data_IF_231296324182
#
_entry.id   IF_231296324182
#
_cell.length_a   1.000
_cell.length_b   1.000
_cell.length_c   1.000
_cell.angle_alpha   90.00
_cell.angle_beta   90.00
_cell.angle_gamma   90.00
#
_symmetry.space_group_name_H-M   'P 1'
#
loop_
_entity.id
_entity.type
_entity.pdbx_description
1 polymer ?
#
# COMPACT_ATOMS: atom_id res chain seq x y z
N UNK A 1 -6.89 -2.71 47.67
CA UNK A 1 -5.48 -2.11 47.00
C UNK A 1 -5.91 -3.12 45.07
N UNK A 2 -6.15 -2.00 44.60
CA UNK A 2 -6.31 -2.61 42.88
C UNK A 2 -5.14 -2.07 42.01
N UNK A 3 -4.12 -3.24 41.31
CA UNK A 3 -3.05 -2.26 41.07
C UNK A 3 -3.01 -2.26 39.66
N UNK A 4 -3.39 -0.85 39.26
CA UNK A 4 -3.03 -0.10 37.96
C UNK A 4 -2.35 -0.99 37.44
N UNK A 5 -2.21 -1.70 36.08
CA UNK A 5 -0.93 -1.76 35.10
C UNK A 5 -1.03 -0.39 34.09
N UNK A 6 0.07 0.22 33.94
CA UNK A 6 0.33 1.05 32.82
C UNK A 6 0.86 0.14 31.62
N UNK A 7 -0.33 0.65 30.78
CA UNK A 7 -0.27 0.33 29.13
C UNK A 7 0.72 1.03 28.29
N UNK A 8 2.36 0.99 28.35
CA UNK A 8 2.52 2.14 27.39
C UNK A 8 2.80 2.26 25.93
N UNK A 9 1.83 2.95 25.33
CA UNK A 9 2.25 2.09 23.25
C UNK A 9 3.22 2.89 23.17
N UNK A 10 4.06 2.06 22.78
CA UNK A 10 4.89 3.01 21.69
C UNK A 10 4.64 2.37 20.10
N UNK A 11 4.39 3.79 19.54
CA UNK A 11 4.18 3.69 18.09
C UNK A 11 5.97 4.07 17.46
N UNK A 12 5.68 2.70 16.43
CA UNK A 12 7.17 2.81 15.51
C UNK A 12 7.35 3.95 14.70
N UNK A 13 8.18 5.48 15.08
CA UNK A 13 8.57 6.17 14.28
C UNK A 13 9.37 5.93 13.35
N UNK A 14 8.89 6.19 12.16
CA UNK A 14 9.89 5.86 10.71
C UNK A 14 10.73 7.62 10.65
N UNK A 15 11.82 6.87 10.74
CA UNK A 15 12.94 8.72 10.79
C UNK A 15 13.89 9.03 9.27
N UNK A 16 12.93 9.88 9.17
CA UNK A 16 14.02 10.84 8.14
C UNK A 16 13.12 12.48 8.44
N UNK A 17 13.80 13.14 9.05
CA UNK A 17 13.14 14.88 9.65
C UNK A 17 14.45 15.27 10.57
N UNK A 18 14.34 16.44 9.94
CA UNK A 18 15.72 16.94 11.19
C UNK A 18 14.97 17.50 12.42
N UNK A 19 15.79 17.24 13.27
CA UNK A 19 15.18 17.35 14.55
C UNK A 19 14.28 18.22 15.56
N UNK A 20 12.79 17.85 15.28
CA UNK A 20 11.45 19.02 15.82
C UNK A 20 10.86 17.95 16.96
N UNK A 21 11.50 18.40 18.41
CA UNK A 21 10.68 17.68 18.79
C UNK A 21 9.13 17.35 18.78
N UNK A 22 8.59 16.18 19.24
CA UNK A 22 7.39 15.95 18.91
C UNK A 22 6.58 15.47 20.34
N UNK A 23 5.75 16.14 21.26
CA UNK A 23 5.29 15.71 22.06
C UNK A 23 3.73 15.23 22.06
N UNK A 24 3.96 13.59 22.55
CA UNK A 24 2.61 13.11 21.77
C UNK A 24 1.75 13.06 23.18
N UNK A 25 0.70 13.29 23.27
CA UNK A 25 -0.13 13.59 24.68
C UNK A 25 -1.36 12.20 24.62
N UNK A 26 -0.84 11.05 25.60
CA UNK A 26 -1.97 10.12 25.62
C UNK A 26 -2.78 10.35 26.72
N UNK A 27 -4.51 10.36 26.50
CA UNK A 27 -4.75 10.59 27.27
C UNK A 27 -5.43 9.10 27.97
N UNK A 28 -5.31 8.69 28.68
CA UNK A 28 -5.95 7.52 29.80
C UNK A 28 -7.23 7.82 30.70
N UNK A 29 -8.65 7.36 30.74
CA UNK A 29 -9.44 7.90 32.11
C UNK A 29 -9.33 9.15 32.95
N UNK A 30 -8.14 8.79 33.57
CA UNK A 30 -7.75 9.79 34.75
C UNK A 30 -6.46 9.87 35.10
N UNK A 31 -5.18 10.06 33.67
CA UNK A 31 -3.71 11.01 33.98
C UNK A 31 -3.58 11.03 32.70
N UNK A 32 -2.95 11.95 32.29
CA UNK A 32 -1.73 12.52 30.96
C UNK A 32 -0.86 12.46 31.18
N UNK A 33 -0.41 11.16 30.31
CA UNK A 33 1.55 11.30 30.32
C UNK A 33 1.91 11.99 29.34
N UNK A 34 2.78 13.01 29.18
CA UNK A 34 3.56 13.50 28.47
C UNK A 34 4.76 12.83 27.65
N UNK A 35 5.03 11.93 26.62
CA UNK A 35 6.05 11.60 26.43
C UNK A 35 6.84 13.09 25.62
N UNK A 36 8.11 12.95 25.93
CA UNK A 36 9.37 13.76 24.88
C UNK A 36 10.31 13.16 24.58
N UNK A 37 10.32 12.53 23.09
CA UNK A 37 11.36 12.46 22.23
C UNK A 37 12.49 13.19 21.65
N UNK A 38 13.20 13.34 22.53
CA UNK A 38 14.85 14.27 21.92
C UNK A 38 15.80 13.47 21.48
N UNK A 39 15.57 13.70 19.88
CA UNK A 39 16.92 13.14 19.10
C UNK A 39 16.55 11.84 19.07
N UNK A 40 17.86 11.11 17.90
CA UNK A 40 17.71 9.68 17.88
C UNK A 40 17.80 8.40 19.03
N UNK A 41 17.91 8.74 20.48
CA UNK A 41 17.90 7.92 21.60
C UNK A 41 16.08 8.13 21.44
N UNK A 42 15.90 6.34 21.95
CA UNK A 42 14.29 5.97 22.60
C UNK A 42 15.17 5.77 24.34
N UNK A 43 14.45 6.52 25.34
CA UNK A 43 14.70 6.34 26.30
C UNK A 43 13.29 5.65 26.77
N UNK A 44 13.62 4.14 27.32
CA UNK A 44 12.59 4.00 27.56
C UNK A 44 12.90 3.50 29.12
N UNK A 45 11.19 3.82 29.73
CA UNK A 45 10.87 4.56 31.08
C UNK A 45 10.65 2.96 31.88
N UNK A 46 12.05 2.41 32.39
CA UNK A 46 11.91 1.52 33.24
C UNK A 46 11.53 1.82 34.65
N UNK A 47 10.56 1.29 35.52
CA UNK A 47 10.16 1.60 36.90
C UNK A 47 11.26 1.95 37.66
N UNK A 48 11.35 3.19 38.56
CA UNK A 48 11.96 3.97 38.99
C UNK A 48 11.85 3.35 40.86
N UNK A 49 12.59 2.42 41.12
CA UNK A 49 13.03 2.18 42.60
C UNK A 49 13.66 3.41 42.60
N UNK A 50 13.29 3.76 43.80
CA UNK A 50 13.40 5.03 44.37
C UNK A 50 15.29 5.08 45.24
N UNK A 51 16.19 5.88 44.67
CA UNK A 51 17.73 5.81 45.34
C UNK A 51 17.70 6.76 46.44
N UNK A 52 17.43 6.50 47.70
CA UNK A 52 18.16 7.75 48.38
C UNK A 52 19.58 7.88 48.38
N UNK A 53 19.95 9.86 47.87
CA UNK A 53 20.90 10.67 48.68
C UNK A 53 21.97 10.37 48.26
N UNK A 54 22.81 11.58 47.13
CA UNK A 54 23.84 12.31 47.73
C UNK A 54 24.50 12.40 46.91
N UNK A 55 24.97 14.01 46.63
CA UNK A 55 26.07 14.53 45.73
C UNK A 55 26.23 15.60 44.96
N UNK A 56 26.12 16.55 45.12
CA UNK A 56 26.09 18.40 44.24
C UNK A 56 27.64 18.24 43.83
N UNK A 57 27.30 18.33 42.79
CA UNK A 57 28.77 19.64 42.29
C UNK A 57 28.09 20.28 40.98
N UNK A 58 28.28 21.61 41.22
CA UNK A 58 28.00 22.89 40.80
C UNK A 58 28.97 22.59 39.60
N UNK A 59 28.85 23.22 38.03
CA UNK A 59 29.65 24.19 36.89
C UNK A 59 28.70 24.73 36.68
N UNK A 60 29.34 26.42 37.16
CA UNK A 60 28.97 27.71 36.32
C UNK A 60 29.46 27.90 35.17
N UNK A 61 28.64 28.38 34.50
CA UNK A 61 29.39 29.13 32.86
C UNK A 61 28.19 30.05 32.66
N UNK A 62 29.16 31.32 32.91
CA UNK A 62 28.77 32.56 32.14
C UNK A 62 28.65 32.28 30.88
N UNK A 63 27.31 33.21 30.22
CA UNK A 63 27.04 33.78 28.83
C UNK A 63 26.82 35.11 29.23
N UNK A 64 27.20 35.87 28.15
CA UNK A 64 26.44 37.23 28.38
C UNK A 64 26.05 37.80 27.14
N UNK A 65 25.21 38.55 27.75
CA UNK A 65 23.92 38.94 27.06
C UNK A 65 24.50 40.02 26.12
N UNK A 66 24.24 40.47 24.67
CA UNK A 66 24.05 41.75 24.26
C UNK A 66 23.01 41.95 23.33
N UNK A 67 22.51 43.21 24.23
CA UNK A 67 21.03 43.28 23.19
C UNK A 67 21.73 44.58 22.34
N UNK A 68 20.70 44.59 21.54
CA UNK A 68 20.67 45.24 20.42
C UNK A 68 19.18 45.60 20.13
N UNK A 69 19.03 46.94 20.41
CA UNK A 69 17.22 47.18 19.70
C UNK A 69 17.44 47.84 18.43
N UNK A 70 16.94 47.32 17.34
CA UNK A 70 16.65 48.38 15.87
C UNK A 70 15.21 48.63 15.68
N UNK A 71 14.39 49.02 16.20
CA UNK A 71 13.21 49.36 15.44
C UNK A 71 12.78 49.21 13.42
N UNK A 72 12.54 48.46 13.05
CA UNK A 72 11.52 48.57 12.00
C UNK A 72 10.05 48.03 12.13
N UNK A 73 9.00 48.57 11.72
CA UNK A 73 7.69 48.35 11.44
C UNK A 73 7.73 48.28 9.92
N UNK A 74 7.26 46.64 9.76
CA UNK A 74 6.77 45.95 8.16
C UNK A 74 5.51 45.79 8.34
N UNK A 75 4.35 46.11 7.81
CA UNK A 75 3.34 46.12 7.53
C UNK A 75 3.19 44.44 7.29
N UNK A 76 2.72 43.80 8.45
CA UNK A 76 2.04 42.35 8.13
C UNK A 76 1.32 42.24 7.48
N UNK A 77 1.07 42.10 5.84
CA UNK A 77 -0.26 41.59 5.09
C UNK A 77 -0.38 40.12 5.54
N UNK A 78 -1.20 39.46 5.94
CA UNK A 78 -1.63 38.27 6.64
C UNK A 78 -1.93 37.36 4.85
N UNK A 79 -0.92 37.28 4.47
CA UNK A 79 -1.30 35.74 3.52
C UNK A 79 -1.41 34.82 4.17
N UNK A 80 -2.72 33.91 4.16
CA UNK A 80 -2.95 32.73 4.74
C UNK A 80 -2.35 31.48 4.09
N UNK A 81 -0.70 31.12 4.28
CA UNK A 81 -0.32 30.38 3.15
C UNK A 81 -0.96 29.08 3.50
N UNK A 82 -2.24 28.64 3.35
CA UNK A 82 -2.70 27.42 3.29
C UNK A 82 -1.75 26.37 3.12
N UNK A 83 -1.00 26.04 4.06
CA UNK A 83 -0.38 24.77 3.96
C UNK A 83 -0.53 23.49 3.39
N UNK A 84 -0.59 23.34 1.82
CA UNK A 84 -1.04 21.96 1.45
C UNK A 84 -0.09 20.75 2.17
N UNK A 85 -1.31 20.17 3.13
CA UNK A 85 -0.95 19.03 3.58
C UNK A 85 0.11 17.81 2.67
N UNK A 86 1.19 17.82 3.52
CA UNK A 86 2.23 17.12 2.70
C UNK A 86 1.40 15.49 2.99
N UNK A 87 1.93 14.86 1.92
CA UNK A 87 1.37 13.21 2.07
C UNK A 87 1.59 12.49 3.14
N UNK A 88 2.62 12.67 3.73
CA UNK A 88 3.33 12.16 5.04
C UNK A 88 2.41 11.67 6.12
N UNK A 89 1.00 12.10 6.08
CA UNK A 89 0.05 12.06 7.15
C UNK A 89 -1.16 11.48 6.83
N UNK A 90 -1.07 11.59 4.84
CA UNK A 90 -2.83 11.73 4.71
C UNK A 90 -3.05 10.36 4.75
N UNK A 91 -1.97 8.75 4.74
CA UNK A 91 -2.10 7.55 4.60
C UNK A 91 -3.30 7.32 5.99
N UNK A 92 -2.81 7.60 6.92
CA UNK A 92 -2.89 7.41 8.65
C UNK A 92 -4.92 7.82 8.65
N UNK A 93 -4.73 9.47 7.76
CA UNK A 93 -6.41 9.53 8.06
C UNK A 93 -7.28 8.66 6.89
N UNK A 94 -6.48 8.64 5.97
CA UNK A 94 -7.30 7.43 5.15
C UNK A 94 -7.38 6.31 5.44
N UNK A 95 -6.63 5.93 6.14
CA UNK A 95 -6.93 4.21 6.84
C UNK A 95 -8.29 4.58 8.39
N UNK A 96 -7.48 5.18 8.64
CA UNK A 96 -8.97 6.20 9.95
C UNK A 96 -10.38 6.29 9.27
N UNK A 97 -10.41 6.67 7.98
CA UNK A 97 -11.92 6.58 7.62
C UNK A 97 -12.39 5.60 7.10
N UNK A 98 -11.25 4.77 6.81
CA UNK A 98 -11.36 3.38 5.94
C UNK A 98 -12.31 2.69 7.49
N UNK A 99 -11.34 2.70 8.65
CA UNK A 99 -11.74 1.55 9.89
C UNK A 99 -13.65 2.70 10.11
N UNK A 100 -13.61 3.48 9.82
CA UNK A 100 -14.79 4.37 10.86
C UNK A 100 -15.77 4.01 9.52
N UNK A 101 -15.62 3.57 8.16
CA UNK A 101 -16.41 3.50 7.01
C UNK A 101 -16.89 1.96 7.16
N UNK A 102 -16.02 1.07 6.88
CA UNK A 102 -16.21 -0.05 6.40
C UNK A 102 -15.71 -1.25 8.10
N UNK A 103 -15.76 -0.75 9.06
CA UNK A 103 -15.68 -1.85 10.29
C UNK A 103 -16.77 -1.52 11.07
N UNK A 104 -17.41 -2.73 11.44
CA UNK A 104 -18.77 -2.21 12.24
C UNK A 104 -19.17 -3.60 12.59
N UNK A 105 -19.31 -3.71 13.84
CA UNK A 105 -20.01 -5.47 14.61
C UNK A 105 -18.89 -6.22 14.90
N UNK A 106 -17.65 -5.58 14.83
CA UNK A 106 -16.34 -6.87 14.90
C UNK A 106 -16.05 -7.72 13.28
N UNK A 107 -16.29 -6.89 11.90
CA UNK A 107 -16.10 -7.21 10.96
C UNK A 107 -15.73 -6.12 9.86
N UNK A 108 -15.28 -6.47 9.03
CA UNK A 108 -15.43 -5.65 7.56
C UNK A 108 -16.19 -5.76 6.60
N UNK A 109 -17.25 -4.62 6.02
CA UNK A 109 -17.84 -4.63 5.05
C UNK A 109 -17.42 -4.20 4.15
N UNK A 110 -17.66 -4.80 2.88
CA UNK A 110 -17.59 -3.95 1.34
C UNK A 110 -18.73 -2.86 1.04
N UNK A 111 -19.35 -2.88 1.95
CA UNK A 111 -20.62 -1.63 1.55
C UNK A 111 -19.87 -0.32 2.38
N UNK A 112 -20.08 0.74 1.82
CA UNK A 112 -20.44 2.08 2.45
C UNK A 112 -21.14 2.22 3.63
N UNK A 113 -21.21 2.34 5.06
CA UNK A 113 -22.08 2.36 5.73
C UNK A 113 -22.90 3.88 6.36
N UNK A 114 -21.91 5.09 5.35
CA UNK A 114 -23.07 5.92 4.90
C UNK A 114 -23.90 5.71 3.93
N UNK A 115 -24.04 4.73 3.52
CA UNK A 115 -25.52 4.31 2.76
C UNK A 115 -26.20 3.32 3.09
N UNK A 116 -26.55 2.92 4.38
CA UNK A 116 -26.85 2.03 5.22
C UNK A 116 -27.71 0.64 4.06
N UNK A 117 -26.33 0.38 3.53
CA UNK A 117 -26.61 -1.08 2.40
C UNK A 117 -26.64 -1.86 3.54
N UNK A 118 -27.07 -3.29 3.08
CA UNK A 118 -26.82 -4.41 3.95
C UNK A 118 -25.23 -4.68 3.89
N UNK A 119 -24.91 -5.56 5.12
CA UNK A 119 -24.08 -5.93 5.09
C UNK A 119 -23.12 -6.73 4.00
N UNK A 120 -22.29 -6.43 3.39
CA UNK A 120 -21.63 -7.39 1.98
C UNK A 120 -20.37 -7.94 2.61
N UNK A 121 -19.73 -9.42 2.20
CA UNK A 121 -19.01 -9.80 2.85
C UNK A 121 -17.66 -9.71 1.97
N UNK A 122 -16.62 -8.64 2.39
CA UNK A 122 -15.33 -8.50 1.40
C UNK A 122 -14.73 -9.48 0.43
N UNK A 123 -14.54 -9.96 -1.01
CA UNK A 123 -13.51 -10.77 -0.92
C UNK A 123 -12.22 -10.89 -1.13
N UNK A 124 -11.82 -12.05 -0.69
CA UNK A 124 -10.44 -12.05 -0.36
C UNK A 124 -9.18 -11.01 -0.93
N UNK A 125 -10.03 -10.53 -2.60
CA UNK A 125 -8.65 -9.66 -3.24
C UNK A 125 -8.95 -8.71 -2.06
N UNK A 126 -9.92 -7.81 -1.73
CA UNK A 126 -9.91 -6.89 -1.11
C UNK A 126 -9.98 -6.99 0.53
N UNK A 127 -9.69 -8.70 0.80
CA UNK A 127 -9.39 -8.87 2.13
C UNK A 127 -7.66 -8.51 2.63
N UNK A 128 -7.30 -8.44 1.08
CA UNK A 128 -5.45 -9.11 0.85
C UNK A 128 -5.06 -7.17 1.08
N UNK A 129 -5.36 -6.86 -0.33
CA UNK A 129 -5.44 -5.07 -0.44
C UNK A 129 -5.15 -4.23 0.97
N UNK A 130 -6.45 -4.56 1.45
CA UNK A 130 -6.70 -3.57 3.18
C UNK A 130 -6.08 -4.17 4.14
N UNK A 131 -5.62 -5.68 4.60
CA UNK A 131 -4.56 -6.10 4.70
C UNK A 131 -3.55 -5.67 4.87
N UNK A 132 -2.99 -5.41 3.35
CA UNK A 132 -1.54 -4.92 3.46
C UNK A 132 -1.14 -2.98 3.73
N UNK A 133 -2.39 -2.29 3.61
CA UNK A 133 -2.64 -1.52 4.17
C UNK A 133 -2.54 -0.72 5.35
N UNK A 134 -3.15 -2.08 6.35
CA UNK A 134 -3.20 -2.06 7.69
C UNK A 134 -1.66 -1.94 8.26
N UNK A 135 -1.11 -3.04 7.49
CA UNK A 135 0.08 -2.75 7.86
C UNK A 135 1.06 -2.61 7.35
N UNK A 136 1.13 -1.32 6.88
CA UNK A 136 1.50 -0.20 6.20
C UNK A 136 1.67 1.05 7.57
N UNK A 137 0.53 1.05 8.16
CA UNK A 137 0.54 1.88 9.46
C UNK A 137 1.27 1.44 10.66
N UNK A 138 1.85 0.12 10.51
CA UNK A 138 2.38 0.12 11.78
C UNK A 138 1.29 -0.87 12.95
N UNK A 139 0.02 -0.25 12.70
CA UNK A 139 -0.79 -0.69 13.98
C UNK A 139 -0.86 -2.52 14.03
N UNK A 140 0.07 -2.97 14.94
CA UNK A 140 -0.14 -4.50 14.87
C UNK A 140 -1.50 -4.94 15.57
N UNK A 141 -3.06 -4.66 16.49
CA UNK A 141 -3.77 -4.72 16.76
C UNK A 141 -4.72 -4.48 15.84
N UNK A 142 -4.45 -3.93 14.96
CA UNK A 142 -5.24 -3.70 13.36
C UNK A 142 -5.07 -4.83 12.32
N UNK A 143 -3.87 -4.99 12.12
CA UNK A 143 -3.39 -6.15 11.92
C UNK A 143 -4.04 -8.00 12.19
N UNK A 144 -3.81 -8.21 13.62
CA UNK A 144 -3.61 -9.16 14.01
C UNK A 144 -5.58 -9.30 13.96
N UNK A 145 -6.31 -8.21 14.23
CA UNK A 145 -7.66 -8.61 13.88
C UNK A 145 -8.36 -9.00 13.10
N UNK A 146 -7.74 -7.86 11.61
CA UNK A 146 -7.90 -8.36 10.34
C UNK A 146 -7.45 -9.79 9.77
N UNK A 147 -6.23 -9.97 10.13
CA UNK A 147 -6.23 -11.22 9.58
C UNK A 147 -6.82 -12.73 10.28
N UNK A 148 -7.20 -12.06 12.10
CA UNK A 148 -8.39 -13.20 12.29
C UNK A 148 -9.84 -13.31 11.53
N UNK A 149 -10.26 -12.18 10.83
CA UNK A 149 -11.18 -11.86 9.50
C UNK A 149 -10.86 -13.32 8.47
N UNK A 150 -9.56 -12.74 8.06
CA UNK A 150 -8.97 -13.30 6.78
C UNK A 150 -9.07 -14.78 6.53
N UNK A 151 -8.83 -15.22 8.21
CA UNK A 151 -8.48 -16.64 8.64
C UNK A 151 -10.42 -17.60 8.12
N UNK A 152 -11.51 -17.04 7.89
CA UNK A 152 -12.26 -17.17 7.58
C UNK A 152 -12.35 -17.72 6.33
N UNK A 153 -11.57 -17.15 5.16
CA UNK A 153 -11.54 -17.56 4.18
C UNK A 153 -10.59 -19.14 3.66
N UNK A 154 -9.97 -19.49 4.57
CA UNK A 154 -9.03 -20.51 5.00
C UNK A 154 -9.49 -21.73 4.03
N UNK A 155 -8.92 -22.62 3.50
CA UNK A 155 -9.76 -24.22 2.99
C UNK A 155 -8.13 -24.86 3.69
N UNK A 156 -8.52 -25.37 4.41
CA UNK A 156 -7.55 -26.17 5.27
C UNK A 156 -7.05 -27.52 4.60
N UNK A 157 -7.87 -27.88 3.17
CA UNK A 157 -8.05 -28.85 2.46
C UNK A 157 -6.60 -28.68 1.41
N UNK A 158 -6.73 -27.44 0.88
CA UNK A 158 -5.98 -26.80 -0.10
C UNK A 158 -4.64 -25.91 0.50
N UNK A 159 -5.13 -25.94 1.75
CA UNK A 159 -3.86 -24.59 2.70
C UNK A 159 -4.09 -23.38 1.84
N UNK A 160 -5.17 -23.00 1.33
CA UNK A 160 -5.22 -21.64 0.50
C UNK A 160 -6.19 -20.81 0.87
N UNK A 161 -6.65 -19.83 0.41
CA UNK A 161 -7.61 -19.37 0.81
C UNK A 161 -8.83 -19.25 -0.45
N UNK A 162 -10.16 -19.14 0.06
CA UNK A 162 -11.21 -19.13 -0.79
C UNK A 162 -11.26 -17.75 -1.00
N UNK A 163 -11.53 -17.17 -2.53
CA UNK A 163 -12.09 -15.86 -3.05
C UNK A 163 -13.57 -15.49 -2.28
N UNK A 164 -14.20 -16.24 -1.58
CA UNK A 164 -15.93 -16.09 -0.61
C UNK A 164 -15.48 -17.42 0.16
N UNK A 165 -15.51 -17.21 1.53
CA UNK A 165 -16.02 -18.29 2.61
C UNK A 165 -17.86 -19.17 2.13
N UNK A 166 -18.42 -18.17 1.59
CA UNK A 166 -19.39 -18.56 1.28
C UNK A 166 -20.40 -18.89 0.14
N UNK A 167 -19.21 -18.79 -0.84
CA UNK A 167 -19.51 -18.87 -2.30
C UNK A 167 -19.12 -20.66 -2.97
N UNK A 168 -18.21 -21.04 -1.80
CA UNK A 168 -17.57 -22.25 -2.90
C UNK A 168 -16.25 -22.65 -2.44
N UNK A 169 -15.85 -23.13 -3.71
CA UNK A 169 -14.36 -23.52 -4.09
C UNK A 169 -13.47 -23.15 -4.49
N UNK A 170 -13.69 -21.59 -4.89
CA UNK A 170 -12.81 -20.83 -6.09
C UNK A 170 -11.85 -20.31 -5.02
N UNK A 171 -10.66 -20.81 -5.38
CA UNK A 171 -9.37 -20.09 -5.27
C UNK A 171 -8.94 -19.29 -6.39
N UNK A 172 -8.12 -18.24 -6.30
CA UNK A 172 -7.25 -17.37 -7.48
C UNK A 172 -6.02 -16.98 -6.32
N UNK A 173 -4.88 -17.60 -8.03
CA UNK A 173 -3.67 -17.18 -7.47
C UNK A 173 -3.22 -15.87 -7.22
N UNK A 174 -3.52 -15.04 -7.82
CA UNK A 174 -3.43 -13.85 -7.41
C UNK A 174 -3.86 -12.84 -6.16
N UNK A 175 -5.04 -13.41 -5.53
CA UNK A 175 -5.44 -12.88 -4.62
C UNK A 175 -4.71 -13.64 -3.27
N UNK A 176 -4.55 -15.01 -3.70
CA UNK A 176 -3.28 -15.60 -2.49
C UNK A 176 -1.92 -14.94 -2.54
N UNK A 177 -1.61 -14.51 -3.59
CA UNK A 177 0.03 -14.12 -3.72
C UNK A 177 -0.33 -13.25 -2.58
N UNK A 178 -1.31 -12.10 -2.89
CA UNK A 178 -1.04 -10.93 -2.24
C UNK A 178 -1.38 -11.25 -0.92
N UNK A 179 -1.99 -12.18 -0.57
CA UNK A 179 -2.22 -12.03 1.06
C UNK A 179 -1.09 -12.92 1.21
N UNK A 180 -0.33 -13.99 0.69
CA UNK A 180 0.77 -14.33 0.89
C UNK A 180 1.86 -12.99 1.67
N UNK A 181 2.17 -11.92 1.12
CA UNK A 181 2.60 -10.54 1.28
C UNK A 181 2.16 -10.10 2.39
N UNK A 182 0.71 -10.08 3.07
CA UNK A 182 0.62 -9.47 4.24
C UNK A 182 0.85 -10.87 5.69
N UNK A 183 0.69 -11.70 4.99
CA UNK A 183 1.28 -13.01 6.07
C UNK A 183 2.78 -12.40 6.58
N UNK A 184 3.75 -12.48 5.37
CA UNK A 184 5.46 -11.98 5.62
C UNK A 184 5.15 -11.05 5.84
N UNK A 185 4.75 -9.67 6.16
CA UNK A 185 4.90 -8.39 6.43
C UNK A 185 4.34 -8.49 7.85
N UNK A 186 3.53 -8.86 8.66
CA UNK A 186 2.79 -9.75 9.20
C UNK A 186 3.33 -10.30 10.52
N UNK A 187 4.27 -11.16 9.90
CA UNK A 187 5.00 -12.03 10.68
C UNK A 187 6.74 -10.69 10.60
N UNK A 188 7.15 -10.25 9.99
CA UNK A 188 8.19 -9.51 9.83
C UNK A 188 7.73 -8.28 11.51
N UNK A 189 6.19 -7.85 11.86
CA UNK A 189 5.88 -6.93 12.53
C UNK A 189 5.89 -7.68 13.81
N UNK A 190 5.25 -8.87 13.68
CA UNK A 190 5.00 -9.11 15.19
C UNK A 190 5.99 -10.71 15.45
N UNK A 191 6.82 -11.26 14.39
CA UNK A 191 7.73 -12.35 14.58
C UNK A 191 6.90 -13.84 15.29
N UNK A 192 5.45 -13.44 14.81
CA UNK A 192 4.59 -14.76 14.95
C UNK A 192 4.78 -15.95 14.02
N UNK A 193 5.09 -16.85 14.23
CA UNK A 193 5.73 -17.73 13.38
C UNK A 193 4.24 -18.55 12.96
N UNK A 194 3.29 -18.59 13.01
CA UNK A 194 2.11 -18.81 12.28
C UNK A 194 1.27 -17.97 11.14
N UNK A 195 2.06 -16.83 10.93
CA UNK A 195 1.66 -15.99 9.79
C UNK A 195 2.87 -16.08 8.56
N UNK A 196 4.29 -16.72 8.72
CA UNK A 196 5.28 -17.28 8.14
C UNK A 196 4.74 -18.57 7.74
N UNK A 197 3.86 -19.72 8.40
CA UNK A 197 3.61 -20.69 7.96
C UNK A 197 2.53 -21.08 6.78
N UNK A 198 1.66 -19.37 7.08
CA UNK A 198 0.20 -19.38 6.06
C UNK A 198 0.86 -18.90 5.20
N UNK A 199 1.89 -17.98 4.94
CA UNK A 199 2.73 -17.55 3.72
C UNK A 199 3.33 -18.61 3.05
N UNK A 200 4.12 -19.46 3.79
CA UNK A 200 4.55 -20.62 2.96
C UNK A 200 3.77 -21.99 2.33
N UNK A 201 2.58 -22.08 3.25
CA UNK A 201 1.73 -22.82 2.49
C UNK A 201 1.08 -22.49 1.05
N UNK A 202 0.65 -21.04 1.87
CA UNK A 202 0.16 -19.73 -0.15
C UNK A 202 0.94 -20.36 -1.02
N UNK A 203 1.95 -20.03 -0.70
CA UNK A 203 3.34 -20.15 -1.66
C UNK A 203 3.28 -21.36 -2.31
N UNK A 204 3.17 -22.42 -1.42
CA UNK A 204 3.27 -23.78 -1.86
C UNK A 204 2.09 -24.65 -2.87
N UNK A 205 1.03 -24.07 -2.29
CA UNK A 205 -0.22 -23.80 -3.28
C UNK A 205 -0.09 -23.36 -4.74
N UNK A 206 0.62 -22.13 -4.52
CA UNK A 206 0.49 -21.35 -5.95
C UNK A 206 1.84 -21.91 -7.15
N UNK A 207 2.80 -22.89 -6.49
CA UNK A 207 3.77 -23.61 -7.42
C UNK A 207 2.90 -24.76 -7.74
N UNK A 208 1.82 -25.67 -7.20
CA UNK A 208 1.10 -26.35 -7.88
C UNK A 208 -0.15 -25.72 -9.26
N UNK A 209 -0.29 -24.64 -8.76
CA UNK A 209 -0.99 -24.13 -10.37
C UNK A 209 0.16 -23.28 -11.55
N UNK A 210 1.23 -23.70 -11.15
CA UNK A 210 1.94 -23.28 -12.36
C UNK A 210 1.98 -24.25 -13.66
N UNK A 211 1.74 -23.58 -14.45
CA UNK A 211 1.37 -24.38 -15.62
C UNK A 211 2.58 -24.44 -16.87
N UNK A 212 2.19 -24.71 -17.98
CA UNK A 212 3.87 -25.35 -18.78
C UNK A 212 4.16 -23.79 -18.76
N UNK A 213 5.91 -24.09 -19.32
CA UNK A 213 6.45 -22.90 -19.02
C UNK A 213 6.82 -22.09 -18.17
N UNK A 214 6.19 -21.90 -16.45
CA UNK A 214 6.50 -21.18 -15.83
C UNK A 214 5.67 -20.10 -14.91
N UNK A 215 4.47 -20.07 -16.11
CA UNK A 215 3.45 -19.36 -16.49
C UNK A 215 2.22 -20.01 -15.18
N UNK A 216 1.48 -18.76 -14.35
CA UNK A 216 0.55 -19.20 -12.88
C UNK A 216 -0.91 -19.72 -13.70
N UNK A 217 -1.28 -20.31 -13.25
CA UNK A 217 -2.94 -20.45 -13.83
C UNK A 217 -3.92 -19.38 -13.08
N UNK A 218 -4.29 -18.51 -13.49
CA UNK A 218 -5.09 -17.26 -12.70
C UNK A 218 -6.08 -17.96 -11.57
N UNK A 219 -6.98 -19.46 -11.93
CA UNK A 219 -7.61 -19.92 -10.96
C UNK A 219 -8.08 -21.33 -10.95
N UNK A 220 -7.49 -22.17 -10.27
CA UNK A 220 -8.08 -23.58 -10.07
C UNK A 220 -9.22 -24.16 -11.58
N UNK A 221 -8.44 -25.22 -11.96
CA UNK A 221 -9.46 -25.85 -12.92
C UNK A 221 -9.76 -24.64 -14.53
N UNK A 222 -9.05 -23.54 -14.41
CA UNK A 222 -9.16 -23.10 -15.63
C UNK A 222 -7.78 -22.69 -16.69
N UNK A 223 -7.96 -22.73 -17.99
CA UNK A 223 -6.78 -22.67 -19.00
C UNK A 223 -6.14 -21.04 -19.12
N UNK A 224 -6.30 -20.30 -18.20
CA UNK A 224 -5.95 -18.79 -18.87
C UNK A 224 -4.68 -18.62 -17.59
N UNK A 225 -3.79 -18.24 -18.02
CA UNK A 225 -2.85 -18.32 -17.46
C UNK A 225 -2.56 -16.66 -17.33
N UNK A 226 -2.56 -16.19 -16.17
CA UNK A 226 -2.92 -14.81 -15.99
C UNK A 226 -1.19 -13.79 -15.75
N UNK A 227 -1.16 -12.50 -16.33
CA UNK A 227 0.38 -11.75 -16.25
C UNK A 227 0.12 -11.40 -14.47
N UNK A 228 -1.32 -11.45 -14.11
CA UNK A 228 -0.54 -10.93 -12.29
C UNK A 228 -0.85 -11.82 -11.66
N UNK A 229 -1.44 -13.09 -12.00
CA UNK A 229 -1.27 -13.79 -11.06
C UNK A 229 0.22 -14.77 -11.26
N UNK A 230 0.78 -14.56 -12.48
CA UNK A 230 2.30 -15.04 -12.68
C UNK A 230 3.50 -13.98 -11.82
N UNK A 231 2.86 -13.15 -11.56
CA UNK A 231 4.35 -11.86 -11.36
C UNK A 231 3.95 -11.90 -9.87
N UNK A 232 2.80 -11.65 -9.70
CA UNK A 232 2.48 -11.90 -7.94
C UNK A 232 2.97 -12.96 -7.32
N UNK A 233 3.04 -14.44 -7.66
CA UNK A 233 3.91 -15.34 -6.85
C UNK A 233 5.07 -15.55 -6.86
N UNK A 234 5.64 -14.75 -8.57
CA UNK A 234 7.02 -14.45 -8.58
C UNK A 234 7.50 -13.11 -6.68
N UNK A 235 7.01 -12.10 -7.29
CA UNK A 235 7.06 -11.40 -6.11
C UNK A 235 6.91 -12.33 -4.07
N UNK A 236 5.69 -12.44 -4.37
CA UNK A 236 5.54 -13.55 -2.97
C UNK A 236 6.65 -14.41 -2.99
N UNK A 237 7.26 -15.09 -3.60
CA UNK A 237 8.33 -16.39 -3.48
C UNK A 237 9.66 -15.45 -3.62
N UNK A 238 9.87 -14.49 -4.06
CA UNK A 238 11.11 -13.69 -3.48
C UNK A 238 11.18 -12.96 -2.03
N UNK A 239 10.09 -12.28 -1.59
CA UNK A 239 9.59 -11.58 -0.80
C UNK A 239 9.79 -12.93 0.75
N UNK A 240 9.19 -14.31 0.61
CA UNK A 240 9.54 -15.11 1.50
C UNK A 240 10.78 -15.86 1.29
N UNK A 241 11.74 -16.04 -0.32
CA UNK A 241 13.13 -16.14 0.16
C UNK A 241 13.63 -15.02 1.34
N UNK A 242 13.61 -13.86 0.83
CA UNK A 242 14.48 -12.54 2.43
C UNK A 242 14.15 -13.20 3.78
N UNK A 243 13.35 -14.03 3.75
CA UNK A 243 13.22 -14.01 5.34
C UNK A 243 13.73 -16.15 5.69
N UNK A 244 13.28 -16.77 4.30
CA UNK A 244 13.94 -18.52 4.98
C UNK A 244 15.19 -18.80 4.46
N UNK A 245 15.50 -17.74 3.43
CA UNK A 245 16.72 -18.23 2.04
C UNK A 245 16.42 -19.62 1.66
N UNK A 246 15.38 -20.23 1.10
CA UNK A 246 15.37 -21.02 0.55
C UNK A 246 15.48 -20.71 -1.04
N UNK A 247 16.72 -21.40 -1.97
CA UNK A 247 16.94 -21.12 -3.25
C UNK A 247 15.66 -21.42 -4.62
N UNK A 248 15.18 -22.58 -4.22
CA UNK A 248 14.06 -22.70 -5.03
C UNK A 248 13.09 -21.70 -5.23
N UNK A 249 12.85 -21.05 -4.19
CA UNK A 249 12.24 -19.83 -4.21
C UNK A 249 12.58 -18.83 -5.50
N UNK A 250 13.97 -18.46 -5.18
CA UNK A 250 14.66 -17.58 -6.43
C UNK A 250 14.24 -18.31 -7.62
N UNK A 251 14.63 -19.71 -7.98
CA UNK A 251 14.64 -20.37 -9.20
C UNK A 251 12.66 -20.20 -9.41
N UNK A 252 11.99 -20.63 -9.16
CA UNK A 252 10.60 -20.47 -8.89
C UNK A 252 10.15 -18.74 -9.63
N UNK A 253 10.60 -17.73 -8.73
CA UNK A 253 10.04 -16.61 -9.10
C UNK A 253 11.02 -15.96 -10.86
N UNK A 254 12.27 -16.67 -10.99
CA UNK A 254 13.00 -16.32 -12.18
C UNK A 254 11.87 -17.09 -13.38
N UNK A 255 11.24 -18.25 -12.89
CA UNK A 255 10.32 -19.15 -14.40
C UNK A 255 10.02 -18.40 -14.32
N UNK A 256 8.88 -17.94 -13.38
CA UNK A 256 8.07 -16.79 -14.04
C UNK A 256 8.46 -15.73 -14.56
N UNK A 257 9.24 -15.39 -14.03
CA UNK A 257 10.01 -13.88 -14.87
C UNK A 257 9.88 -14.07 -16.19
N UNK A 258 10.87 -15.04 -16.59
CA UNK A 258 10.72 -15.58 -17.84
C UNK A 258 9.98 -16.22 -18.55
N UNK A 259 8.50 -16.91 -18.18
CA UNK A 259 7.78 -16.92 -18.62
C UNK A 259 7.08 -15.55 -19.30
N UNK A 260 6.95 -14.55 -18.32
CA UNK A 260 6.31 -13.41 -18.79
C UNK A 260 7.28 -12.50 -20.14
N UNK A 261 8.64 -12.39 -20.01
CA UNK A 261 8.98 -11.99 -21.08
C UNK A 261 9.30 -12.94 -22.30
N UNK A 262 8.87 -13.90 -22.11
CA UNK A 262 9.43 -14.58 -23.57
C UNK A 262 7.98 -14.61 -24.15
N UNK A 263 6.53 -14.80 -23.00
CA UNK A 263 5.33 -14.86 -23.95
C UNK A 263 4.24 -14.22 -24.24
N UNK A 264 4.74 -12.70 -22.98
CA UNK A 264 3.55 -11.94 -22.58
C UNK A 264 4.58 -10.50 -22.73
N UNK A 265 5.43 -10.55 -23.15
CA UNK A 265 6.01 -9.03 -23.11
C UNK A 265 5.47 -8.51 -24.44
N UNK A 266 5.06 -7.70 -24.93
CA UNK A 266 4.45 -6.58 -26.55
C UNK A 266 5.89 -5.64 -27.26
N UNK A 267 6.37 -6.28 -27.82
CA UNK A 267 7.23 -5.90 -28.34
C UNK A 267 7.57 -4.21 -28.92
N UNK A 268 6.42 -3.60 -28.91
CA UNK A 268 6.31 -2.45 -29.42
C UNK A 268 6.55 -1.49 -28.14
N UNK A 269 5.77 -1.66 -27.29
CA UNK A 269 5.69 -0.89 -25.80
C UNK A 269 6.99 -1.66 -24.85
N UNK A 270 7.14 -2.87 -24.77
CA UNK A 270 7.66 -3.45 -24.11
C UNK A 270 6.96 -3.98 -22.31
N UNK A 271 5.85 -3.47 -22.47
CA UNK A 271 4.59 -3.45 -21.33
C UNK A 271 3.98 -5.14 -21.44
N UNK A 272 3.64 -6.08 -20.31
CA UNK A 272 3.08 -7.08 -20.48
C UNK A 272 1.43 -7.21 -20.96
N UNK A 273 1.15 -7.97 -21.52
CA UNK A 273 0.20 -8.39 -22.29
C UNK A 273 -1.04 -9.32 -20.70
N UNK A 274 -1.89 -9.40 -20.87
CA UNK A 274 -2.95 -9.32 -19.32
C UNK A 274 -2.87 -10.81 -19.31
N UNK A 275 -2.35 -12.11 -20.45
CA UNK A 275 -2.43 -13.45 -20.04
C UNK A 275 -2.92 -13.92 -21.71
N UNK A 276 -2.91 -15.55 -21.33
CA UNK A 276 -2.87 -15.69 -22.58
C UNK A 276 -3.80 -17.59 -22.24
N UNK A 277 -3.74 -18.54 -23.14
CA UNK A 277 -4.34 -19.81 -22.41
C UNK A 277 -3.21 -20.54 -22.97
N UNK A 278 -3.35 -21.74 -21.56
CA UNK A 278 -2.32 -22.74 -21.00
C UNK A 278 -2.23 -23.79 -22.62
N UNK A 279 -3.10 -23.95 -23.39
CA UNK A 279 -3.11 -24.71 -24.28
C UNK A 279 -2.71 -24.31 -25.34
N UNK A 280 -2.74 -22.75 -25.59
CA UNK A 280 -2.24 -22.13 -26.60
C UNK A 280 -1.97 -20.84 -26.57
N UNK A 281 -0.44 -20.80 -26.38
CA UNK A 281 0.25 -19.75 -25.95
C UNK A 281 0.23 -18.45 -26.93
N UNK A 282 -0.41 -19.00 -28.04
CA UNK A 282 -0.68 -17.51 -29.16
C UNK A 282 -1.93 -17.41 -29.31
N UNK A 283 -2.24 -17.49 -28.28
CA UNK A 283 -3.65 -16.75 -27.81
C UNK A 283 -3.88 -16.09 -26.91
N UNK A 284 -3.56 -14.82 -27.06
CA UNK A 284 -2.84 -14.17 -26.27
C UNK A 284 -3.77 -12.46 -25.82
N UNK A 285 -4.47 -12.21 -24.17
CA UNK A 285 -5.35 -11.31 -24.10
C UNK A 285 -4.32 -10.13 -24.45
N UNK A 286 -4.39 -8.61 -24.87
CA UNK A 286 -3.60 -7.69 -25.29
C UNK A 286 -3.86 -6.68 -24.18
N UNK A 287 -4.89 -7.05 -23.05
CA UNK A 287 -4.69 -6.24 -21.98
C UNK A 287 -3.48 -5.24 -21.38
N UNK A 288 -3.72 -4.81 -20.85
CA UNK A 288 -1.86 -3.89 -20.20
C UNK A 288 -2.33 -3.07 -18.96
N UNK A 289 -2.06 -3.73 -17.58
CA UNK A 289 -2.58 -3.03 -16.57
C UNK A 289 -1.16 -2.52 -15.63
N UNK A 290 -1.45 -1.51 -14.90
CA UNK A 290 0.24 -0.85 -14.32
C UNK A 290 0.30 -2.20 -13.34
N UNK A 291 -0.28 -3.08 -12.36
CA UNK A 291 -0.25 -4.05 -11.88
C UNK A 291 0.83 -4.63 -11.59
N UNK A 292 0.82 -5.25 -13.08
CA UNK A 292 1.66 -6.47 -13.65
C UNK A 292 3.08 -5.99 -13.97
N UNK A 293 2.94 -4.58 -14.08
CA UNK A 293 4.58 -3.98 -14.39
C UNK A 293 4.89 -3.68 -13.17
N UNK A 294 3.75 -3.36 -12.30
CA UNK A 294 4.48 -3.11 -11.00
C UNK A 294 5.27 -3.73 -10.06
N UNK A 295 4.60 -5.07 -9.53
CA UNK A 295 4.69 -6.69 -9.35
C UNK A 295 6.24 -6.89 -10.45
N UNK A 296 6.58 -7.13 -11.35
CA UNK A 296 7.39 -7.11 -12.11
C UNK A 296 8.40 -6.51 -11.62
N UNK A 297 8.57 -4.97 -12.00
CA UNK A 297 10.03 -4.30 -11.57
C UNK A 297 10.49 -4.66 -9.29
N UNK A 298 9.16 -4.66 -8.75
CA UNK A 298 9.78 -5.12 -7.43
C UNK A 298 10.24 -6.45 -7.85
N UNK A 299 9.74 -7.52 -8.61
CA UNK A 299 10.67 -8.94 -8.49
C UNK A 299 11.70 -9.29 -8.94
N UNK A 300 12.03 -8.20 -9.87
CA UNK A 300 13.37 -8.23 -10.89
C UNK A 300 14.28 -7.28 -9.61
N UNK A 301 14.21 -6.53 -9.34
CA UNK A 301 14.84 -5.74 -8.02
C UNK A 301 15.37 -6.89 -6.96
N UNK A 302 14.40 -7.39 -6.68
CA UNK A 302 14.93 -8.59 -5.16
C UNK A 302 15.74 -9.48 -6.10
N UNK A 303 15.55 -9.75 -7.69
CA UNK A 303 16.28 -10.80 -8.01
C UNK A 303 17.71 -10.40 -8.42
N UNK A 304 17.76 -8.86 -8.35
CA UNK A 304 18.87 -8.72 -8.91
C UNK A 304 19.85 -8.53 -7.48
N UNK A 305 18.74 -8.33 -6.44
CA UNK A 305 19.57 -8.07 -5.14
C UNK A 305 20.25 -9.16 -4.80
N UNK A 306 19.69 -10.58 -4.49
CA UNK A 306 19.71 -11.56 -4.41
C UNK A 306 20.72 -12.57 -4.80
N UNK A 307 20.88 -12.51 -6.42
CA UNK A 307 21.89 -12.74 -7.34
C UNK A 307 22.68 -12.42 -7.49
N UNK A 308 22.79 -10.79 -7.73
CA UNK A 308 23.54 -10.29 -8.25
C UNK A 308 23.66 -10.31 -10.16
N UNK A 309 22.52 -10.51 -10.47
CA UNK A 309 22.37 -10.61 -11.74
C UNK A 309 21.62 -9.17 -12.47
N UNK A 310 23.07 -8.89 -13.31
CA UNK A 310 22.54 -7.64 -13.94
C UNK A 310 21.30 -7.12 -15.19
N UNK A 311 21.25 -8.43 -15.71
CA UNK A 311 19.92 -8.31 -17.04
C UNK A 311 18.92 -8.54 -15.89
N UNK A 312 18.39 -8.72 -15.15
CA UNK A 312 17.49 -8.43 -13.98
C UNK A 312 17.07 -7.23 -13.61
N UNK A 313 17.96 -6.69 -13.59
CA UNK A 313 18.02 -4.88 -13.34
C UNK A 313 17.85 -4.08 -14.46
N UNK A 314 18.29 -4.39 -15.75
CA UNK A 314 17.71 -3.92 -17.09
C UNK A 314 16.91 -4.24 -17.63
N UNK A 315 16.00 -5.54 -17.31
CA UNK A 315 14.94 -5.64 -17.49
C UNK A 315 14.36 -4.80 -16.37
N UNK A 316 14.00 -4.33 -15.32
CA UNK A 316 13.47 -3.74 -14.17
C UNK A 316 13.40 -2.14 -14.99
N UNK A 317 14.31 -1.99 -15.45
CA UNK A 317 14.58 -0.92 -16.02
C UNK A 317 13.90 -0.14 -17.16
N UNK A 318 13.91 -1.15 -18.54
CA UNK A 318 13.12 -1.08 -19.37
C UNK A 318 11.71 -0.89 -19.26
N UNK A 319 11.26 -2.21 -18.24
CA UNK A 319 9.64 -1.49 -17.67
C UNK A 319 9.51 -0.68 -16.95
N UNK A 320 10.17 0.20 -16.39
CA UNK A 320 10.25 1.44 -15.48
C UNK A 320 10.21 2.47 -16.59
N UNK A 321 11.18 2.66 -17.67
CA UNK A 321 10.91 3.56 -18.89
C UNK A 321 9.42 3.70 -19.42
N UNK A 322 9.33 2.02 -19.69
CA UNK A 322 7.86 1.56 -20.58
C UNK A 322 6.65 2.03 -19.50
N UNK A 323 6.71 2.05 -18.82
CA UNK A 323 5.80 2.34 -17.62
C UNK A 323 5.86 3.68 -17.19
N UNK A 324 6.46 4.57 -17.16
CA UNK A 324 6.80 5.97 -17.12
C UNK A 324 6.32 6.92 -18.76
N UNK A 325 6.40 6.27 -19.76
CA UNK A 325 6.03 6.90 -20.85
C UNK A 325 4.91 7.51 -20.99
N UNK A 326 5.07 8.90 -21.15
CA UNK A 326 4.07 9.81 -21.08
C UNK A 326 2.72 9.62 -22.63
N UNK A 327 3.09 8.76 -23.51
CA UNK A 327 2.47 8.65 -25.19
C UNK A 327 2.26 6.94 -24.68
N UNK A 328 2.51 6.41 -23.26
CA UNK A 328 2.28 5.31 -23.46
C UNK A 328 0.50 4.45 -23.45
N UNK A 329 0.66 3.40 -22.92
CA UNK A 329 -0.64 2.71 -22.65
C UNK A 329 -1.28 3.28 -21.23
N UNK A 330 -0.44 3.46 -20.59
CA UNK A 330 -1.00 3.71 -18.83
C UNK A 330 -1.41 5.31 -19.02
N UNK A 331 -1.43 5.78 -19.72
CA UNK A 331 -1.44 7.17 -19.80
C UNK A 331 -2.85 8.10 -20.43
N UNK A 332 -3.44 8.79 -19.98
CA UNK A 332 -4.37 9.93 -20.36
C UNK A 332 -3.88 10.82 -21.48
N UNK A 333 -4.94 11.58 -22.12
CA UNK A 333 -4.88 12.65 -22.82
C UNK A 333 -4.06 13.97 -22.11
N UNK A 334 -4.09 13.69 -21.06
CA UNK A 334 -3.20 15.10 -19.52
C UNK A 334 -2.05 14.51 -19.23
N UNK A 335 -1.47 13.31 -19.77
CA UNK A 335 -0.14 13.17 -19.09
C UNK A 335 -0.56 12.47 -17.67
N UNK A 336 -1.81 11.98 -16.81
CA UNK A 336 -1.71 11.38 -16.14
C UNK A 336 -2.36 9.62 -16.15
N UNK A 337 -1.68 9.01 -15.09
CA UNK A 337 -1.97 7.47 -15.12
C UNK A 337 -3.40 7.35 -14.98
N UNK A 338 -4.20 6.25 -16.08
CA UNK A 338 -5.47 6.20 -16.59
C UNK A 338 -6.05 4.59 -15.83
N UNK A 339 -5.06 3.93 -15.48
CA UNK A 339 -5.70 3.06 -14.49
C UNK A 339 -6.58 3.30 -12.91
N UNK A 340 -7.40 2.39 -13.06
CA UNK A 340 -8.11 2.15 -11.53
C UNK A 340 -7.06 2.49 -10.08
N UNK A 341 -7.64 2.55 -9.20
CA UNK A 341 -6.89 2.78 -7.81
C UNK A 341 -6.27 1.42 -7.50
N UNK A 342 -7.20 0.67 -7.28
CA UNK A 342 -7.11 -0.67 -7.19
C UNK A 342 -5.57 -1.57 -8.00
N UNK A 343 -5.49 -1.00 -9.30
CA UNK A 343 -4.32 -1.85 -9.83
C UNK A 343 -3.34 -0.77 -10.04
N UNK A 344 -3.14 0.65 -9.76
CA UNK A 344 -2.16 1.75 -9.71
C UNK A 344 -1.13 1.63 -8.66
N UNK A 345 -2.03 1.03 -7.14
CA UNK A 345 -1.50 1.10 -6.14
C UNK A 345 0.30 0.21 -5.77
N UNK A 346 -0.19 -0.76 -7.15
CA UNK A 346 1.26 -2.04 -6.84
C UNK A 346 2.20 -1.47 -8.26
N UNK A 347 1.58 -0.45 -9.04
CA UNK A 347 2.91 0.57 -9.56
C UNK A 347 4.10 1.57 -8.84
N UNK A 348 2.73 2.02 -7.67
CA UNK A 348 3.53 2.26 -6.83
C UNK A 348 4.45 1.99 -5.86
N UNK A 349 4.16 0.77 -5.61
CA UNK A 349 4.79 -0.52 -4.57
C UNK A 349 6.25 -0.78 -5.69
N UNK A 350 5.85 -0.97 -6.46
CA UNK A 350 7.07 -1.62 -7.52
C UNK A 350 8.16 -0.95 -7.59
N UNK A 351 7.58 0.91 -7.62
CA UNK A 351 8.54 2.03 -7.57
C UNK A 351 9.69 2.11 -6.35
N UNK A 352 8.67 2.30 -5.10
CA UNK A 352 8.97 1.84 -3.89
C UNK A 352 10.17 1.14 -3.60
N UNK A 353 9.96 0.02 -4.37
CA UNK A 353 10.59 -0.99 -3.68
C UNK A 353 12.08 -1.31 -4.98
N UNK A 354 11.70 0.04 -5.99
CA UNK A 354 13.03 0.05 -7.06
C UNK A 354 13.99 1.14 -6.79
N UNK A 355 13.35 1.99 -5.86
CA UNK A 355 14.16 3.59 -5.12
C UNK A 355 15.00 2.85 -4.00
N UNK A 356 14.11 2.19 -3.00
CA UNK A 356 14.79 1.24 -2.24
C UNK A 356 16.39 0.44 -2.43
N UNK A 357 16.07 -0.53 -3.60
CA UNK A 357 17.22 -0.90 -3.76
C UNK A 357 18.10 -0.43 -4.86
N UNK A 358 17.83 0.17 -6.02
CA UNK A 358 18.58 0.72 -7.00
C UNK A 358 19.06 2.49 -7.00
N UNK A 359 19.70 2.91 -6.88
CA UNK A 359 19.69 4.39 -7.48
C UNK A 359 19.45 4.73 -8.88
N UNK A 360 19.30 3.74 -9.59
CA UNK A 360 19.35 4.19 -10.89
C UNK A 360 17.77 4.38 -11.51
N UNK A 361 17.03 4.27 -10.53
CA UNK A 361 15.66 4.68 -10.78
C UNK A 361 15.50 6.11 -10.11
N UNK A 362 16.11 6.55 -9.61
CA UNK A 362 15.62 8.34 -9.18
C UNK A 362 14.98 8.96 -10.24
N UNK A 363 15.77 8.38 -11.89
CA UNK A 363 15.48 9.17 -12.65
C UNK A 363 13.73 9.16 -12.93
N UNK A 364 13.27 8.55 -12.36
CA UNK A 364 11.55 8.38 -12.04
C UNK A 364 10.86 8.79 -11.11
N UNK A 365 11.49 9.11 -10.33
CA UNK A 365 11.06 9.77 -9.26
C UNK A 365 10.00 10.98 -9.45
N UNK A 366 10.27 11.86 -10.25
CA UNK A 366 9.67 13.43 -10.56
C UNK A 366 8.35 12.77 -10.80
N UNK A 367 8.18 11.47 -11.83
CA UNK A 367 7.05 11.19 -12.56
C UNK A 367 6.20 10.49 -11.72
N UNK A 368 6.56 9.44 -10.93
CA UNK A 368 5.69 8.89 -10.08
C UNK A 368 4.83 9.71 -9.14
N UNK A 369 6.00 10.98 -8.38
CA UNK A 369 5.43 11.65 -6.88
C UNK A 369 4.58 12.59 -8.26
N UNK A 370 4.61 12.84 -9.37
CA UNK A 370 3.71 13.58 -10.36
C UNK A 370 2.12 12.58 -10.17
N UNK A 371 2.06 11.68 -10.37
CA UNK A 371 1.05 10.80 -10.61
C UNK A 371 0.31 10.24 -9.12
N UNK A 372 1.31 9.99 -7.89
CA UNK A 372 0.57 10.33 -6.56
C UNK A 372 -0.43 11.56 -6.21
N UNK A 373 0.68 12.94 -6.74
CA UNK A 373 0.14 14.39 -6.21
C UNK A 373 -1.26 14.38 -7.39
N UNK A 374 -1.15 13.59 -8.58
CA UNK A 374 -2.24 13.73 -9.21
C UNK A 374 -3.60 13.01 -8.42
N UNK A 375 -3.55 11.70 -8.17
CA UNK A 375 -4.48 11.25 -7.35
C UNK A 375 -4.74 11.73 -6.31
N UNK A 376 -3.85 12.59 -5.11
CA UNK A 376 -4.19 12.97 -4.02
C UNK A 376 -5.26 14.28 -3.99
N UNK A 377 -4.40 14.86 -5.00
CA UNK A 377 -5.18 16.22 -5.23
C UNK A 377 -6.77 16.24 -5.69
N UNK A 378 -6.97 15.30 -6.66
CA UNK A 378 -7.83 14.98 -7.36
C UNK A 378 -8.92 14.00 -7.86
N UNK A 379 -8.39 12.96 -7.38
CA UNK A 379 -9.12 11.55 -7.09
C UNK A 379 -9.98 11.85 -5.76
N UNK A 380 -9.19 12.67 -4.69
CA UNK A 380 -9.93 12.69 -3.40
C UNK A 380 -11.33 13.39 -3.64
N UNK A 381 -12.10 12.90 -2.71
CA UNK A 381 -13.68 13.50 -2.61
C UNK A 381 -13.50 14.69 -1.73
N UNK A 382 -13.87 15.96 -2.24
CA UNK A 382 -13.84 17.37 -1.56
C UNK A 382 -14.70 17.24 -0.60
N UNK A 383 -16.33 16.76 -0.81
CA UNK A 383 -17.02 16.40 0.35
C UNK A 383 -16.84 15.02 1.47
N UNK A 384 -16.11 14.81 1.03
CA UNK A 384 -15.45 13.54 2.22
C UNK A 384 -13.97 13.39 2.21
N UNK A 385 -12.96 14.46 2.77
CA UNK A 385 -11.69 14.58 2.51
C UNK A 385 -11.34 12.85 3.06
N UNK A 386 -10.44 12.66 2.67
CA UNK A 386 -9.27 11.91 3.06
C UNK A 386 -10.04 10.68 2.47
N UNK A 387 -11.33 10.18 2.18
CA UNK A 387 -11.40 9.13 0.80
C UNK A 387 -11.83 9.69 -0.67
N UNK A 388 -11.13 8.18 -1.35
CA UNK A 388 -10.77 8.61 -2.75
C UNK A 388 -11.96 8.45 -4.29
N UNK A 389 -12.27 8.50 -4.59
CA UNK A 389 -12.69 7.94 -6.05
C UNK A 389 -12.10 6.84 -7.24
N UNK A 390 -12.22 5.50 -7.62
CA UNK A 390 -11.18 4.98 -8.39
C UNK A 390 -10.48 5.55 -9.84
N UNK A 391 -11.29 6.35 -10.49
CA UNK A 391 -10.82 7.75 -11.73
C UNK A 391 -11.66 8.63 -11.26
N UNK A 392 -11.07 9.34 -12.21
CA UNK A 392 -12.02 10.98 -12.40
C UNK A 392 -13.82 10.62 -12.76
N UNK A 393 -13.57 9.84 -14.12
CA UNK A 393 -15.02 8.99 -14.61
C UNK A 393 -15.77 8.49 -13.89
N UNK A 394 -15.42 7.95 -12.87
CA UNK A 394 -16.64 6.89 -11.89
C UNK A 394 -16.01 8.42 -10.19
N UNK A 395 -16.10 9.24 -10.57
CA UNK A 395 -16.41 10.63 -9.34
C UNK A 395 -17.58 11.05 -9.14
N UNK A 396 -17.62 12.14 -8.56
CA UNK A 396 -18.65 12.86 -8.18
C UNK A 396 -18.84 14.73 -9.45
N UNK A 397 -19.50 15.26 -9.76
CA UNK A 397 -19.83 16.50 -10.62
C UNK A 397 -18.57 17.44 -9.66
N UNK A 398 -18.39 17.70 -8.78
CA UNK A 398 -17.47 18.29 -7.60
C UNK A 398 -16.35 17.97 -7.76
N UNK A 399 -16.15 16.49 -7.72
CA UNK A 399 -14.95 16.12 -7.78
C UNK A 399 -14.03 16.36 -9.33
N UNK A 400 -15.23 16.22 -10.06
CA UNK A 400 -14.70 16.59 -12.00
C UNK A 400 -14.54 18.08 -12.03
N UNK A 401 -15.16 18.56 -11.60
CA UNK A 401 -15.15 20.54 -11.42
C UNK A 401 -14.06 20.95 -10.70
N UNK A 402 -13.62 20.44 -10.14
CA UNK A 402 -12.31 20.60 -9.26
C UNK A 402 -11.05 20.22 -10.18
N UNK A 403 -11.08 18.95 -10.95
CA UNK A 403 -10.66 18.12 -12.01
C UNK A 403 -10.02 18.77 -13.18
N UNK A 404 -10.69 19.50 -13.92
CA UNK A 404 -11.09 20.40 -15.08
C UNK A 404 -10.74 22.02 -14.98
N UNK A 405 -10.30 21.96 -14.04
CA UNK A 405 -9.89 23.81 -13.93
C UNK A 405 -8.41 23.63 -15.03
N UNK A 406 -7.76 22.31 -14.73
CA UNK A 406 -6.52 22.10 -15.25
C UNK A 406 -6.17 21.10 -16.33
N UNK A 407 -7.40 19.70 -16.38
CA UNK A 407 -6.83 19.21 -16.94
C UNK A 407 -8.63 18.67 -18.32
N UNK A 408 -8.60 18.25 -19.20
CA UNK A 408 -8.96 18.07 -20.48
C UNK A 408 -10.10 17.28 -19.92
N UNK A 409 -11.29 17.18 -20.24
CA UNK A 409 -12.13 15.62 -20.28
C UNK A 409 -13.43 16.07 -20.09
N UNK A 410 -14.56 15.00 -20.81
CA UNK A 410 -15.90 15.39 -20.45
C UNK A 410 -16.02 14.09 -19.24
N UNK A 411 -17.22 14.90 -18.76
CA UNK A 411 -18.03 13.69 -17.62
C UNK A 411 -19.70 13.60 -17.54
N UNK A 412 -19.65 12.75 -17.58
CA UNK A 412 -21.42 12.08 -17.67
C UNK A 412 -21.98 12.35 -16.85
N UNK A 413 -22.89 12.58 -15.74
CA UNK A 413 -23.39 12.63 -14.13
C UNK A 413 -24.05 10.84 -14.49
N UNK A 414 -23.38 10.40 -13.50
CA UNK A 414 -23.94 9.07 -12.98
C UNK A 414 -24.36 9.06 -11.45
N UNK A 415 -25.46 9.24 -11.49
CA UNK A 415 -26.58 9.18 -9.87
C UNK A 415 -25.96 7.74 -9.63
N UNK A 416 -25.11 6.91 -9.89
CA UNK A 416 -25.44 5.51 -9.20
C UNK A 416 -23.86 5.52 -8.42
N UNK A 417 -23.13 6.24 -9.08
CA UNK A 417 -22.25 6.45 -7.90
C UNK A 417 -22.56 7.69 -6.45
N UNK A 418 -23.38 7.82 -6.31
CA UNK A 418 -24.44 8.37 -4.97
C UNK A 418 -25.28 7.14 -3.82
N UNK A 419 -25.23 7.15 -2.60
CA UNK A 419 -26.06 6.68 -2.26
C UNK A 419 -27.29 5.94 -2.48
N UNK A 420 -28.09 4.91 -2.14
CA UNK A 420 -29.55 5.17 -2.83
C UNK A 420 -29.75 5.94 -5.08
N UNK A 421 -28.56 6.31 -5.84
CA UNK A 421 -28.86 6.69 -6.10
C UNK A 421 -29.40 8.22 -6.60
N UNK A 422 -29.27 8.60 -5.31
CA UNK A 422 -29.53 10.19 -5.11
C UNK A 422 -28.41 11.08 -4.67
N UNK A 423 -27.95 12.08 -5.87
CA UNK A 423 -27.19 13.56 -5.60
C UNK A 423 -27.38 14.14 -4.79
N UNK A 424 -28.72 13.70 -3.59
CA UNK A 424 -27.99 14.74 -2.70
C UNK A 424 -27.94 14.44 -1.50
N UNK A 425 -27.38 12.90 -1.56
CA UNK A 425 -27.00 11.71 -0.67
C UNK A 425 -25.36 11.86 -0.80
N UNK A 426 -24.96 11.33 0.20
CA UNK A 426 -23.09 11.19 0.19
C UNK A 426 -22.61 10.28 -1.07
N UNK A 427 -21.49 10.47 -1.97
CA UNK A 427 -21.38 9.65 -2.64
C UNK A 427 -20.69 8.19 -1.95
N UNK A 428 -20.94 6.93 -2.61
CA UNK A 428 -20.63 6.01 -1.91
C UNK A 428 -18.98 5.86 -2.40
N UNK A 429 -18.51 5.05 -1.36
CA UNK A 429 -16.80 4.99 -1.35
C UNK A 429 -17.09 3.14 -1.91
N UNK A 430 -15.67 2.77 -2.37
CA UNK A 430 -15.64 1.44 -1.96
C UNK A 430 -14.01 0.82 -0.90
N UNK A 431 -14.31 -0.11 -0.57
CA UNK A 431 -12.79 -0.61 0.49
C UNK A 431 -11.85 -0.83 -0.15
N UNK A 432 -12.11 -1.74 -1.11
CA UNK A 432 -10.56 -1.65 -2.04
C UNK A 432 -9.90 -0.32 -2.60
N UNK A 433 -10.62 0.34 -3.13
CA UNK A 433 -10.09 1.63 -3.66
C UNK A 433 -9.73 2.46 -2.47
N UNK A 434 -10.24 2.38 -1.35
CA UNK A 434 -9.37 3.40 -0.05
C UNK A 434 -8.74 2.73 0.64
N UNK A 435 -9.01 1.33 0.54
CA UNK A 435 -7.13 0.60 0.82
C UNK A 435 -6.24 0.33 -0.32
N UNK A 436 -6.46 1.06 -1.34
CA UNK A 436 -5.25 0.87 -2.06
C UNK A 436 -4.84 2.33 -2.28
N UNK A 437 -5.53 3.23 -2.10
CA UNK A 437 -5.25 4.89 -1.55
C UNK A 437 -4.52 4.61 -0.29
N UNK A 438 -4.41 4.03 0.49
CA UNK A 438 -3.87 4.38 1.96
C UNK A 438 -2.50 3.52 1.41
N UNK A 439 -1.96 2.47 0.29
CA UNK A 439 -1.19 2.30 -0.08
C UNK A 439 -0.49 3.19 -1.19
N UNK A 440 -0.91 3.83 -1.84
CA UNK A 440 -0.38 4.66 -2.46
C UNK A 440 0.35 6.13 -1.53
N UNK A 441 -0.49 6.33 -0.95
CA UNK A 441 -0.35 7.34 -0.04
C UNK A 441 1.02 7.14 0.83
N UNK A 442 0.96 6.09 0.96
CA UNK A 442 1.98 5.39 2.44
C UNK A 442 3.59 5.17 1.46
N UNK A 443 3.51 4.93 -0.19
CA UNK A 443 4.58 5.02 -0.93
C UNK A 443 4.93 6.31 -0.82
N UNK A 444 4.13 7.11 -1.29
CA UNK A 444 4.59 8.60 -1.70
C UNK A 444 5.17 9.41 -0.12
N UNK A 445 4.49 8.72 0.85
CA UNK A 445 5.29 9.56 2.26
C UNK A 445 6.58 8.69 2.13
N UNK A 446 7.00 7.61 1.70
CA UNK A 446 8.36 7.17 2.28
C UNK A 446 9.34 7.19 0.68
N UNK A 447 8.99 7.51 -0.28
CA UNK A 447 9.87 7.96 -1.55
C UNK A 447 11.29 8.57 -1.19
#
# INVERSE_FOLDING_TARGET
MHGFGILVLILPLCLSAPANVRTVVVTAPVEIVTVTQVGTQIYSATSLEAPTSSLAESFTSSAKTTSLESSLSTSLSTSSSSSVPTPGSSYYNTMFKVWQRFWGDGKWNDNDSNCNDAYTLPVLWTMAVLGEAIVKTGDVSGVEVTLDRIMQYYDSATKAFLASPNDGVEVYSDDNAQLAWVFIDAFKMTGQQKYLDHAKDIVLYIQTQQGPNGGIIWKKDKNYIASISTVEAALAAVRLYDITRDNSLLEFATDCMDFMFKNLQDPQDKLFFDGTDKNDLGQVDKGKLTYTIGCSISTLVYLHKFRGDQDMLDKALELALAATNPGGAFYDGNGNWNNNLEYVHLLFAGFADAFRLSDLFGQYRDEVVKQGNYIYQYLQDPKDPSLYFTLIAASTRSTFDRYSKLFRGSFDDDDSVYCNNDPSQHAKKKLLVNASAVQILYFMANY
#
